data_IF_793801012342
#
_entry.id   IF_793801012342
#
_cell.length_a   1.000
_cell.length_b   1.000
_cell.length_c   1.000
_cell.angle_alpha   90.00
_cell.angle_beta   90.00
_cell.angle_gamma   90.00
#
_symmetry.space_group_name_H-M   'P 1'
#
loop_
_entity.id
_entity.type
_entity.pdbx_description
1 polymer ?
#
# COMPACT_ATOMS: atom_id res chain seq x y z
N UNK A 1 -5.74 -5.68 -9.84
CA UNK A 1 -5.01 -4.74 -9.33
C UNK A 1 -5.06 -3.68 -9.30
N UNK A 2 -4.86 -2.32 -8.63
CA UNK A 2 -5.20 -1.34 -9.09
C UNK A 2 -3.90 -0.31 -8.57
N UNK A 3 -3.71 0.58 -8.91
CA UNK A 3 -2.81 1.68 -8.14
C UNK A 3 -3.46 2.73 -6.78
N UNK A 4 -2.88 3.14 -5.95
CA UNK A 4 -3.13 4.09 -4.92
C UNK A 4 -2.03 5.07 -4.91
N UNK A 5 -2.65 5.89 -4.62
CA UNK A 5 -1.24 7.72 -4.15
C UNK A 5 -1.40 7.65 -2.54
N UNK A 6 -0.81 7.36 -2.33
CA UNK A 6 -0.35 7.81 -0.93
C UNK A 6 -0.89 9.47 -0.20
N UNK A 7 -1.52 9.75 0.84
CA UNK A 7 -2.01 11.09 1.08
C UNK A 7 -1.25 11.45 1.85
N UNK A 8 -0.13 10.42 2.67
CA UNK A 8 -0.07 11.03 3.88
C UNK A 8 1.37 10.34 4.46
N UNK A 9 2.64 10.45 5.28
CA UNK A 9 3.67 9.71 5.19
C UNK A 9 3.08 8.58 6.34
N UNK A 10 4.13 7.65 6.13
CA UNK A 10 3.51 6.24 6.87
C UNK A 10 5.10 5.55 6.97
N UNK A 11 5.62 5.44 8.55
CA UNK A 11 6.53 4.87 8.69
C UNK A 11 6.58 3.69 9.20
N UNK A 12 6.80 2.13 8.80
CA UNK A 12 6.93 0.99 9.44
C UNK A 12 7.26 1.05 10.30
N UNK A 13 6.45 0.21 11.71
CA UNK A 13 6.54 -0.38 12.96
C UNK A 13 7.10 -1.77 12.90
N UNK A 14 7.18 -2.81 11.57
CA UNK A 14 7.15 -3.53 11.87
C UNK A 14 8.16 -4.27 10.09
N UNK A 15 8.74 -5.26 9.83
CA UNK A 15 9.09 -5.83 9.16
C UNK A 15 8.12 -6.10 7.71
N UNK A 16 6.71 -6.20 8.01
CA UNK A 16 5.88 -6.99 6.61
C UNK A 16 5.07 -5.37 6.41
N UNK A 17 5.46 -4.25 7.25
CA UNK A 17 5.16 -2.89 6.84
C UNK A 17 5.88 -2.10 5.62
N UNK A 18 4.90 -1.36 4.52
CA UNK A 18 5.77 -0.39 3.60
C UNK A 18 5.76 1.09 4.71
N UNK A 19 7.45 1.51 4.02
CA UNK A 19 7.58 2.89 4.74
C UNK A 19 7.22 3.40 3.52
N UNK A 20 6.65 4.54 3.53
CA UNK A 20 6.75 5.41 2.09
C UNK A 20 5.88 7.00 2.50
N UNK A 21 6.23 8.21 1.90
CA UNK A 21 5.99 9.46 1.49
C UNK A 21 5.13 9.80 1.17
N UNK A 22 4.40 10.87 1.10
CA UNK A 22 3.08 11.30 0.95
C UNK A 22 3.22 11.48 -0.67
N UNK A 23 2.18 11.65 -1.71
CA UNK A 23 2.51 11.36 -3.02
C UNK A 23 3.04 10.58 -3.67
N UNK A 24 3.42 9.22 -3.09
CA UNK A 24 4.13 7.71 -3.58
C UNK A 24 2.84 6.81 -3.95
N UNK A 25 3.47 6.14 -4.85
CA UNK A 25 2.29 5.42 -5.56
C UNK A 25 3.01 3.89 -5.22
N UNK A 26 1.72 3.26 -4.71
CA UNK A 26 1.49 1.87 -4.17
C UNK A 26 1.22 1.07 -5.49
N UNK A 27 1.09 -0.07 -5.94
CA UNK A 27 0.65 -1.04 -6.77
C UNK A 27 -0.17 -2.25 -5.74
N UNK A 28 -1.27 -1.96 -5.01
CA UNK A 28 -2.35 -3.05 -4.49
C UNK A 28 -2.04 -3.84 -5.21
N UNK A 29 -1.62 -4.99 -4.01
CA UNK A 29 -1.69 -6.98 -4.51
C UNK A 29 -2.64 -7.31 -3.70
N UNK A 30 -3.24 -8.59 -4.79
CA UNK A 30 -4.41 -9.66 -4.20
C UNK A 30 -3.70 -10.01 -3.46
N UNK A 31 -4.44 -9.84 -1.83
CA UNK A 31 -4.02 -10.45 -0.39
C UNK A 31 -4.30 -12.15 -0.88
N UNK A 32 -3.46 -12.99 0.18
CA UNK A 32 -4.06 -14.24 -0.08
C UNK A 32 -4.57 -14.41 1.74
N UNK A 33 -5.56 -15.86 1.52
CA UNK A 33 -5.22 -16.60 3.14
C UNK A 33 -4.23 -16.26 3.97
N UNK A 34 -3.22 -16.71 3.52
CA UNK A 34 -1.71 -16.91 3.94
C UNK A 34 -0.93 -15.86 4.44
N UNK A 35 -1.08 -14.46 3.95
CA UNK A 35 -0.32 -13.47 3.57
C UNK A 35 -0.55 -12.24 5.46
N UNK A 36 -1.92 -12.94 6.05
CA UNK A 36 -2.09 -12.35 7.27
C UNK A 36 -2.49 -10.74 7.41
N UNK A 37 -3.01 -10.44 6.24
CA UNK A 37 -3.77 -8.58 6.24
C UNK A 37 -4.92 -8.41 7.27
N UNK A 38 -4.54 -7.63 7.77
CA UNK A 38 -5.54 -7.19 9.22
C UNK A 38 -6.37 -6.39 8.24
N UNK A 39 -7.64 -5.96 9.08
CA UNK A 39 -8.73 -5.03 8.51
C UNK A 39 -8.41 -3.88 8.64
N UNK A 40 -8.48 -2.88 7.34
CA UNK A 40 -8.05 -1.70 6.84
C UNK A 40 -6.50 -1.85 6.82
N UNK A 41 -5.92 -3.21 6.28
CA UNK A 41 -4.62 -2.67 5.32
C UNK A 41 -4.69 -3.24 4.10
N UNK A 42 -3.61 -3.41 3.45
CA UNK A 42 -3.55 -3.92 2.05
C UNK A 42 -2.29 -4.29 1.87
N UNK A 43 -2.20 -4.96 1.25
CA UNK A 43 -0.76 -5.70 0.78
C UNK A 43 -0.38 -4.93 -0.73
N UNK A 44 0.81 -4.60 -0.36
CA UNK A 44 1.37 -3.66 -1.55
C UNK A 44 2.59 -3.71 -2.24
N UNK A 45 3.09 -3.05 -3.68
CA UNK A 45 4.48 -3.46 -3.96
C UNK A 45 4.77 -1.24 -4.28
N UNK A 46 6.18 -1.57 -3.72
CA UNK A 46 6.48 0.15 -4.66
C UNK A 46 7.22 -0.02 -5.89
N UNK A 47 7.65 0.90 -6.45
CA UNK A 47 8.16 1.03 -7.69
C UNK A 47 9.64 -0.05 -7.30
N UNK A 48 10.39 0.41 -6.94
CA UNK A 48 11.92 -0.48 -6.33
C UNK A 48 11.81 -1.89 -5.84
N UNK A 49 10.46 -2.41 -5.92
CA UNK A 49 9.91 -4.27 -5.80
C UNK A 49 9.43 -4.34 -4.68
N UNK A 50 9.87 -3.26 -3.49
CA UNK A 50 9.50 -3.59 -1.71
C UNK A 50 7.83 -4.00 -1.78
N UNK A 51 7.58 -4.82 -1.33
CA UNK A 51 6.51 -5.20 -0.30
C UNK A 51 5.67 -5.06 0.96
N UNK A 52 5.04 -5.24 1.31
CA UNK A 52 4.36 -4.89 2.47
C UNK A 52 3.36 -4.67 2.70
N UNK A 53 2.53 -4.65 3.90
CA UNK A 53 1.31 -4.08 4.20
C UNK A 53 1.51 -2.50 4.62
N UNK A 54 0.28 -1.50 4.48
CA UNK A 54 0.14 -0.80 4.15
C UNK A 54 -1.03 0.04 4.94
N UNK A 55 -1.48 0.90 5.70
CA UNK A 55 -2.89 1.21 6.09
C UNK A 55 -4.05 2.13 4.79
N UNK A 56 -4.96 1.18 4.31
CA UNK A 56 -5.73 1.89 3.34
C UNK A 56 -6.31 3.49 3.09
N UNK A 57 -6.09 3.76 4.56
CA UNK A 57 -6.58 5.36 4.86
C UNK A 57 -6.13 5.95 4.50
N UNK A 58 -4.49 5.51 4.48
CA UNK A 58 -3.66 6.85 4.21
C UNK A 58 -3.41 6.75 2.55
N UNK A 59 -3.94 6.19 1.87
CA UNK A 59 -4.06 5.83 0.60
C UNK A 59 -5.07 6.86 -0.09
N UNK A 60 -5.08 7.16 -1.67
CA UNK A 60 -6.24 6.97 -2.40
C UNK A 60 -6.26 6.29 -3.67
N UNK A 61 -7.32 5.94 -3.76
CA UNK A 61 -7.22 5.02 -5.35
C UNK A 61 -7.09 6.28 -6.49
N UNK A 62 -5.98 5.67 -7.58
CA UNK A 62 -5.41 6.49 -8.85
C UNK A 62 -6.50 5.94 -9.49
N UNK A 63 -7.93 7.18 -9.75
CA UNK A 63 -8.33 6.45 -11.34
C UNK A 63 -8.00 7.20 -12.31
N UNK A 64 -7.90 6.18 -13.25
CA UNK A 64 -7.83 6.82 -14.67
C UNK A 64 -8.89 7.62 -15.27
N UNK A 65 -8.60 8.69 -15.13
CA UNK A 65 -9.51 9.36 -16.29
C UNK A 65 -9.85 8.94 -17.65
N UNK A 66 -10.94 8.04 -17.73
CA UNK A 66 -11.62 7.49 -18.99
C UNK A 66 -11.74 8.81 -20.42
#
# INVERSE_FOLDING_TARGET
LYLVKSTHEYKALDTDELTFGPGEELKVLETKPEDQVDEGWQLGEKSDGTRGVFPENFTKRIEKCA
#
